data_IF_408835117003
#
_entry.id   IF_408835117003
#
_cell.length_a   1.000
_cell.length_b   1.000
_cell.length_c   1.000
_cell.angle_alpha   90.00
_cell.angle_beta   90.00
_cell.angle_gamma   90.00
#
_symmetry.space_group_name_H-M   'P 1'
#
loop_
_entity.id
_entity.type
_entity.pdbx_description
1 polymer ?
#
# COMPACT_ATOMS: atom_id res chain seq x y z
N UNK A 1 6.06 -50.33 -34.64
CA UNK A 1 7.48 -49.94 -34.36
C UNK A 1 7.70 -48.43 -33.98
N UNK A 2 8.67 -48.10 -33.47
CA UNK A 2 9.16 -46.57 -32.91
C UNK A 2 8.12 -45.20 -33.30
N UNK A 3 7.67 -44.62 -33.01
CA UNK A 3 8.52 -43.45 -31.82
C UNK A 3 7.37 -42.55 -31.39
N UNK A 4 7.19 -41.29 -30.90
CA UNK A 4 8.07 -41.16 -29.31
C UNK A 4 7.21 -40.81 -28.28
N UNK A 5 7.70 -40.65 -27.14
CA UNK A 5 6.86 -40.02 -25.86
C UNK A 5 7.62 -38.58 -25.57
N UNK A 6 6.85 -37.75 -25.20
CA UNK A 6 7.58 -36.59 -24.98
C UNK A 6 7.82 -35.96 -23.77
N UNK A 7 9.56 -35.88 -23.16
CA UNK A 7 9.55 -35.33 -22.14
C UNK A 7 9.26 -34.24 -21.66
N UNK A 8 8.46 -33.61 -20.48
CA UNK A 8 8.02 -32.47 -20.38
C UNK A 8 9.59 -32.05 -19.16
N UNK A 9 10.18 -31.37 -19.83
CA UNK A 9 11.50 -30.90 -18.86
C UNK A 9 11.26 -29.60 -17.88
N UNK A 10 11.05 -30.02 -16.35
CA UNK A 10 10.77 -29.06 -15.38
C UNK A 10 11.84 -27.97 -14.82
N UNK A 11 12.20 -27.02 -15.43
CA UNK A 11 13.05 -26.26 -15.23
C UNK A 11 12.37 -25.10 -13.92
N UNK A 12 13.31 -26.11 -13.04
CA UNK A 12 12.92 -25.31 -11.29
C UNK A 12 14.29 -23.67 -11.77
N UNK A 13 13.52 -22.75 -11.51
CA UNK A 13 14.07 -21.90 -11.36
C UNK A 13 14.21 -21.29 -10.02
N UNK A 14 15.25 -21.62 -9.26
CA UNK A 14 15.45 -21.07 -7.72
C UNK A 14 16.41 -19.92 -8.11
N UNK A 15 15.49 -18.81 -7.76
CA UNK A 15 15.55 -17.47 -7.34
C UNK A 15 17.15 -17.49 -6.35
N UNK A 16 18.38 -16.97 -6.11
CA UNK A 16 18.80 -16.82 -4.73
C UNK A 16 18.69 -15.34 -4.45
N UNK A 17 17.75 -14.63 -3.28
CA UNK A 17 18.36 -13.38 -2.45
C UNK A 17 19.13 -13.24 -1.64
N UNK A 18 19.78 -12.69 -2.22
CA UNK A 18 21.33 -11.91 -1.45
C UNK A 18 20.77 -10.85 -0.41
N UNK A 19 20.67 -10.89 0.90
CA UNK A 19 20.93 -9.28 1.75
C UNK A 19 21.67 -8.82 1.60
N UNK A 20 22.35 -8.04 0.85
CA UNK A 20 23.62 -7.27 1.31
C UNK A 20 23.25 -6.28 2.71
N UNK A 21 24.21 -6.19 3.36
CA UNK A 21 24.38 -5.62 4.63
C UNK A 21 25.44 -4.25 5.06
N UNK A 22 24.91 -3.04 4.84
CA UNK A 22 25.56 -1.79 4.67
C UNK A 22 26.87 -2.21 5.93
N UNK A 23 28.26 -1.86 5.24
CA UNK A 23 29.55 -1.20 6.36
C UNK A 23 29.20 -0.56 6.71
N UNK A 24 29.48 -0.16 7.86
CA UNK A 24 29.78 1.23 8.69
C UNK A 24 30.95 1.68 8.21
N UNK A 25 31.98 2.96 7.78
CA UNK A 25 33.20 2.88 8.03
C UNK A 25 33.09 4.58 8.54
N UNK A 26 33.98 4.10 9.63
CA UNK A 26 33.98 5.20 10.82
C UNK A 26 35.27 5.65 10.37
N UNK A 27 35.44 7.19 10.14
CA UNK A 27 35.79 8.34 9.22
C UNK A 27 37.27 9.00 10.41
N UNK A 28 38.06 8.56 10.64
CA UNK A 28 39.44 8.83 11.62
C UNK A 28 39.43 10.57 11.35
N UNK A 29 39.22 10.99 13.04
CA UNK A 29 39.41 12.52 12.79
C UNK A 29 41.08 13.18 12.76
N UNK A 30 41.67 14.33 11.90
CA UNK A 30 42.89 14.43 12.34
C UNK A 30 42.18 16.03 12.97
N UNK A 31 43.12 16.22 14.02
CA UNK A 31 42.75 17.48 14.46
C UNK A 31 43.80 18.37 14.42
N UNK A 32 43.63 19.74 13.67
CA UNK A 32 44.43 20.61 13.84
C UNK A 32 43.98 22.14 14.69
N UNK A 33 44.73 22.88 15.30
CA UNK A 33 43.83 24.04 15.88
C UNK A 33 43.89 25.09 15.08
N UNK A 34 43.04 26.10 14.76
CA UNK A 34 42.88 27.15 14.54
C UNK A 34 42.13 27.90 15.23
N UNK A 35 42.51 28.87 16.17
CA UNK A 35 41.45 29.96 16.68
C UNK A 35 41.07 30.65 16.31
N UNK A 36 39.47 31.05 15.91
CA UNK A 36 39.39 32.42 14.99
C UNK A 36 37.79 32.53 15.50
N UNK A 37 37.50 34.10 15.25
CA UNK A 37 36.48 34.79 16.65
C UNK A 37 35.14 34.37 16.49
N UNK A 38 34.46 33.80 17.44
CA UNK A 38 33.17 33.43 17.65
C UNK A 38 32.13 34.65 17.31
N UNK A 39 31.79 34.94 16.24
CA UNK A 39 30.71 35.60 16.28
C UNK A 39 29.95 34.29 16.26
N UNK A 40 28.67 35.34 17.25
CA UNK A 40 26.98 34.62 17.79
C UNK A 40 26.15 34.70 16.72
N UNK A 41 26.35 33.92 15.73
CA UNK A 41 24.90 34.26 14.67
C UNK A 41 23.95 33.70 15.52
N UNK A 42 22.91 34.49 16.03
CA UNK A 42 21.70 34.10 16.96
C UNK A 42 20.82 33.44 15.83
N UNK A 43 20.93 32.09 16.17
CA UNK A 43 19.98 30.92 15.13
C UNK A 43 18.59 30.88 15.40
N UNK A 44 18.00 31.60 14.01
CA UNK A 44 16.51 32.13 13.88
C UNK A 44 16.50 30.61 13.48
N UNK A 45 15.34 30.00 14.62
CA UNK A 45 14.53 28.67 14.61
C UNK A 45 13.60 28.66 13.30
N UNK A 46 14.47 27.60 12.02
CA UNK A 46 13.16 27.54 11.05
C UNK A 46 11.38 28.03 11.44
N UNK A 47 11.08 28.39 10.38
CA UNK A 47 9.76 28.82 10.70
C UNK A 47 9.13 27.48 10.65
N UNK A 48 8.15 26.81 11.08
CA UNK A 48 7.35 26.10 11.58
C UNK A 48 7.42 25.59 9.60
N UNK A 49 7.91 24.39 8.97
CA UNK A 49 7.71 24.09 8.11
C UNK A 49 6.27 23.23 8.12
N UNK A 50 4.98 23.90 7.20
CA UNK A 50 3.55 23.71 7.28
C UNK A 50 4.17 21.58 6.42
N UNK A 51 3.41 20.58 7.80
CA UNK A 51 3.69 19.57 7.62
C UNK A 51 2.48 19.03 6.63
N UNK A 52 3.28 18.68 4.84
CA UNK A 52 2.40 18.50 3.89
C UNK A 52 1.99 16.70 4.47
N UNK A 53 0.91 16.68 5.21
CA UNK A 53 0.39 15.42 5.45
C UNK A 53 -0.42 14.55 4.57
N UNK A 54 -1.35 15.06 3.05
CA UNK A 54 -1.39 14.61 2.01
C UNK A 54 0.10 13.62 1.25
N UNK A 55 1.16 14.01 1.60
CA UNK A 55 2.30 13.39 0.80
C UNK A 55 2.41 11.84 1.21
N UNK A 56 2.08 11.96 2.78
CA UNK A 56 2.62 10.76 4.00
C UNK A 56 1.40 9.41 3.02
N UNK A 57 0.75 10.20 2.38
CA UNK A 57 -0.65 9.07 2.21
C UNK A 57 -0.34 8.42 0.34
N UNK A 58 0.57 9.35 0.01
CA UNK A 58 0.86 8.89 -1.81
C UNK A 58 1.41 7.51 -2.15
N UNK A 59 1.86 6.44 -1.09
CA UNK A 59 2.48 5.49 -1.41
C UNK A 59 1.64 4.06 -1.49
N UNK A 60 0.29 5.05 0.14
CA UNK A 60 -0.31 3.97 0.23
C UNK A 60 -1.85 4.14 -1.14
N UNK A 61 -2.28 5.47 -1.17
CA UNK A 61 -3.05 5.96 -2.46
C UNK A 61 -2.18 4.80 -3.86
N UNK A 62 -1.06 4.98 -4.14
CA UNK A 62 -0.77 4.78 -5.15
C UNK A 62 -0.77 3.13 -5.48
N UNK A 63 -0.22 2.27 -4.05
CA UNK A 63 -0.40 0.95 -3.99
C UNK A 63 -1.63 0.53 -4.45
N UNK A 64 -2.82 1.00 -3.71
CA UNK A 64 -3.92 1.02 -3.90
C UNK A 64 -4.83 1.18 -5.22
N UNK A 65 -4.24 2.03 -6.31
CA UNK A 65 -4.50 2.07 -7.41
C UNK A 65 -4.35 0.94 -8.57
N UNK A 66 -2.61 1.61 -8.36
CA UNK A 66 -1.86 0.92 -9.54
C UNK A 66 -1.22 -0.52 -9.10
N UNK A 67 -1.16 -0.63 -8.01
CA UNK A 67 -0.31 -2.63 -7.92
C UNK A 67 -1.10 -3.16 -8.24
N UNK A 68 -0.64 -4.23 -8.71
CA UNK A 68 -1.59 -5.61 -8.47
C UNK A 68 -1.91 -7.16 -7.57
N UNK A 69 -1.12 -6.30 -7.09
CA UNK A 69 -1.24 -6.67 -5.56
C UNK A 69 -2.32 -6.35 -4.72
N UNK A 70 -3.04 -5.22 -4.30
CA UNK A 70 -4.27 -4.85 -4.25
C UNK A 70 -5.44 -5.33 -5.07
N UNK A 71 -4.96 -5.52 -6.09
CA UNK A 71 -6.17 -6.31 -7.27
C UNK A 71 -5.99 -7.49 -6.84
N UNK A 72 -5.16 -8.37 -6.67
CA UNK A 72 -5.07 -9.82 -6.57
C UNK A 72 -5.76 -10.13 -4.97
N UNK A 73 -5.62 -9.12 -3.58
CA UNK A 73 -6.42 -9.03 -2.86
C UNK A 73 -7.70 -9.02 -2.70
N UNK A 74 -7.95 -8.13 -3.23
CA UNK A 74 -9.70 -8.36 -3.24
C UNK A 74 -10.42 -9.53 -3.99
N UNK A 75 -9.44 -9.91 -5.16
CA UNK A 75 -9.95 -11.08 -6.00
C UNK A 75 -9.76 -12.69 -4.78
N UNK A 76 -8.85 -12.60 -3.94
CA UNK A 76 -8.56 -13.73 -3.05
C UNK A 76 -9.52 -13.30 -1.92
N UNK A 77 -9.51 -12.24 -1.53
CA UNK A 77 -10.67 -12.02 -0.48
C UNK A 77 -12.14 -12.81 -1.03
N UNK A 78 -12.89 -11.89 -2.00
CA UNK A 78 -14.12 -12.72 -2.64
C UNK A 78 -14.37 -14.20 -3.14
N UNK A 79 -13.09 -14.77 -3.53
CA UNK A 79 -12.98 -15.99 -3.58
C UNK A 79 -12.84 -16.79 -2.33
N UNK A 80 -12.03 -16.29 -1.33
CA UNK A 80 -12.63 -16.76 -0.40
C UNK A 80 -13.68 -17.28 0.55
N UNK A 81 -14.28 -15.88 0.47
CA UNK A 81 -15.64 -15.70 0.88
C UNK A 81 -16.71 -16.79 0.14
N UNK A 82 -16.54 -16.46 -1.32
CA UNK A 82 -17.33 -17.49 -2.18
C UNK A 82 -17.26 -18.95 -1.57
N UNK A 83 -15.62 -19.43 -1.55
CA UNK A 83 -15.69 -20.74 -1.20
C UNK A 83 -16.43 -21.17 0.48
N UNK A 84 -16.37 -19.95 1.19
CA UNK A 84 -16.72 -20.28 2.70
C UNK A 84 -18.66 -20.38 2.34
N UNK A 85 -19.34 -19.89 1.73
CA UNK A 85 -20.72 -19.49 1.31
C UNK A 85 -21.25 -20.62 0.38
N UNK A 86 -20.56 -21.05 -0.29
CA UNK A 86 -20.82 -22.31 -0.92
C UNK A 86 -20.83 -23.49 0.24
N UNK A 87 -19.89 -23.37 1.19
CA UNK A 87 -20.07 -24.45 2.37
C UNK A 87 -21.21 -24.04 3.27
N UNK A 88 -21.84 -23.11 3.80
CA UNK A 88 -23.01 -22.63 4.54
C UNK A 88 -24.11 -22.65 3.94
N UNK A 89 -24.43 -22.33 3.12
CA UNK A 89 -25.10 -23.36 1.62
C UNK A 89 -25.76 -24.30 1.54
N UNK A 90 -24.62 -25.20 1.93
CA UNK A 90 -25.18 -26.96 1.61
C UNK A 90 -25.35 -27.13 3.37
N UNK A 91 -24.46 -26.65 4.53
CA UNK A 91 -25.01 -26.45 5.77
C UNK A 91 -26.52 -26.36 6.10
N UNK A 92 -26.94 -25.26 5.17
CA UNK A 92 -28.23 -24.95 5.76
C UNK A 92 -29.43 -25.44 5.91
N UNK A 93 -30.02 -25.92 6.82
CA UNK A 93 -31.48 -26.39 6.98
C UNK A 93 -32.61 -26.43 6.76
N UNK A 94 -32.95 -25.15 6.35
CA UNK A 94 -33.96 -23.90 5.76
C UNK A 94 -34.22 -23.13 7.04
N UNK A 95 -33.75 -23.68 8.59
CA UNK A 95 -34.42 -23.13 9.32
C UNK A 95 -34.27 -21.44 9.71
N UNK A 96 -33.21 -21.04 9.02
CA UNK A 96 -32.95 -19.46 8.92
C UNK A 96 -32.58 -19.47 7.64
N UNK A 97 -32.84 -17.35 7.16
CA UNK A 97 -32.51 -17.66 5.51
C UNK A 97 -31.19 -16.99 5.97
N UNK A 98 -30.32 -17.14 5.12
CA UNK A 98 -28.65 -16.96 4.68
C UNK A 98 -28.36 -15.78 4.46
N UNK A 99 -27.60 -14.65 5.11
CA UNK A 99 -27.62 -13.13 4.65
C UNK A 99 -25.94 -12.99 4.51
N UNK A 100 -25.43 -12.06 3.79
CA UNK A 100 -23.87 -12.08 3.87
C UNK A 100 -24.10 -10.35 4.04
N UNK A 101 -23.14 -9.84 4.96
CA UNK A 101 -22.95 -7.96 5.28
C UNK A 101 -21.29 -7.72 4.54
N UNK A 102 -21.61 -6.60 4.28
CA UNK A 102 -20.38 -6.24 3.49
C UNK A 102 -19.98 -4.87 3.40
N UNK A 103 -18.93 -4.46 3.62
CA UNK A 103 -18.77 -2.94 3.94
C UNK A 103 -18.72 -2.07 2.22
N UNK A 104 -19.06 -0.83 2.25
CA UNK A 104 -19.06 -0.49 0.70
C UNK A 104 -17.84 0.22 0.47
N UNK A 105 -17.20 1.57 1.49
CA UNK A 105 -15.46 2.03 1.12
C UNK A 105 -14.89 0.94 1.22
N UNK A 106 -14.04 1.21 -0.12
CA UNK A 106 -13.20 0.61 0.11
C UNK A 106 -12.87 -1.37 0.20
N UNK A 107 -13.81 -1.98 0.04
CA UNK A 107 -14.62 -3.34 -0.20
C UNK A 107 -15.62 -3.33 -1.25
N UNK A 108 -16.09 -2.56 -1.59
CA UNK A 108 -17.38 -2.72 -2.95
C UNK A 108 -17.08 -1.65 -3.92
N UNK A 109 -16.76 -0.22 -3.36
CA UNK A 109 -16.59 0.71 -3.97
C UNK A 109 -14.90 1.18 -3.91
N UNK A 110 -14.83 2.35 -4.69
CA UNK A 110 -13.51 2.62 -5.01
C UNK A 110 -13.32 4.23 -4.70
N UNK A 111 -12.85 4.59 -3.18
CA UNK A 111 -13.06 6.25 -3.41
C UNK A 111 -11.60 6.55 -3.53
N UNK A 112 -10.47 5.79 -3.71
CA UNK A 112 -9.27 6.28 -4.14
C UNK A 112 -8.78 7.47 -4.92
N UNK A 113 -9.69 7.32 -6.07
CA UNK A 113 -9.54 8.74 -7.01
C UNK A 113 -9.81 10.51 -5.44
N UNK A 114 -10.88 10.17 -4.59
CA UNK A 114 -11.02 11.39 -3.50
C UNK A 114 -9.71 11.11 -2.59
N UNK A 115 -9.13 9.61 -1.97
CA UNK A 115 -8.10 10.20 -1.36
C UNK A 115 -6.56 10.42 -2.55
N UNK A 116 -6.55 10.37 -3.85
CA UNK A 116 -5.48 10.79 -4.60
C UNK A 116 -5.45 11.89 -4.51
N UNK A 117 -6.99 13.22 -4.87
CA UNK A 117 -7.16 14.25 -4.96
C UNK A 117 -7.11 15.16 -3.74
N UNK A 118 -7.41 14.14 -2.85
CA UNK A 118 -7.16 15.04 -1.42
C UNK A 118 -5.30 15.09 -0.64
N UNK A 119 -4.69 14.14 -1.39
CA UNK A 119 -3.40 13.47 -1.16
C UNK A 119 -2.45 14.95 -2.20
N UNK A 120 -2.64 14.91 -3.01
CA UNK A 120 -2.24 16.10 -3.90
C UNK A 120 -2.36 16.82 -3.49
N UNK A 121 -3.89 17.25 -2.90
CA UNK A 121 -3.86 18.78 -2.38
C UNK A 121 -3.65 19.27 -0.86
N UNK A 122 -2.86 18.48 -0.41
CA UNK A 122 -3.22 17.99 1.15
C UNK A 122 -4.35 18.93 1.71
N UNK A 123 -5.35 18.37 1.65
CA UNK A 123 -6.55 18.50 2.08
C UNK A 123 -6.52 17.63 2.89
N UNK A 124 -7.65 17.39 4.36
CA UNK A 124 -8.08 16.58 5.29
C UNK A 124 -9.32 16.37 5.16
N UNK A 125 -9.49 14.62 5.28
CA UNK A 125 -10.61 14.26 5.50
C UNK A 125 -11.36 15.53 6.61
N UNK A 126 -12.89 15.55 6.13
CA UNK A 126 -13.81 14.86 5.38
C UNK A 126 -13.91 16.29 4.38
N UNK A 127 -12.87 17.00 4.01
CA UNK A 127 -12.77 17.90 3.33
C UNK A 127 -13.23 17.65 1.65
N UNK A 128 -14.54 17.87 1.32
CA UNK A 128 -14.24 17.50 -0.49
C UNK A 128 -15.11 15.96 -0.33
N UNK A 129 -15.63 15.19 0.95
CA UNK A 129 -15.86 13.94 1.03
C UNK A 129 -17.66 13.77 0.15
N UNK A 130 -18.25 14.77 0.72
CA UNK A 130 -20.07 14.82 0.56
C UNK A 130 -20.04 15.12 -0.68
N UNK A 131 -19.24 16.02 -1.56
CA UNK A 131 -19.13 16.66 -2.92
C UNK A 131 -19.02 14.82 -3.86
N UNK A 132 -17.67 14.04 -3.22
CA UNK A 132 -17.47 12.95 -3.80
C UNK A 132 -18.31 11.87 -3.63
N UNK A 133 -19.24 11.64 -2.80
CA UNK A 133 -20.37 10.79 -2.22
C UNK A 133 -21.24 11.22 -3.37
N UNK A 134 -21.52 12.47 -3.65
CA UNK A 134 -22.44 13.40 -4.47
C UNK A 134 -22.53 13.40 -5.93
N UNK A 135 -21.04 12.80 -6.18
CA UNK A 135 -20.81 12.66 -7.63
C UNK A 135 -20.74 11.34 -8.29
N UNK A 136 -21.10 10.67 -7.66
CA UNK A 136 -21.37 9.35 -7.65
C UNK A 136 -20.60 8.30 -8.63
N UNK A 137 -18.93 8.45 -8.56
CA UNK A 137 -17.77 7.95 -8.86
C UNK A 137 -16.95 7.32 -8.72
N UNK A 138 -17.48 6.42 -7.94
CA UNK A 138 -16.70 5.62 -6.92
C UNK A 138 -16.92 4.21 -7.54
#
# INVERSE_FOLDING_TARGET
MNKISKYIAIASLSVAVTVSAPQTTNSTAIAKSSAEVQQTQQASMPASQKVNLGNQNIMAVSWYQNSAEAKALYLQGYNSAKVQLDKEIKKNKGKHKLAIALDLDETVLDNSPYQGYASIHNKPFPEGWHEWVQAAKA
#
